data_IF_050142913163
#
_entry.id   IF_050142913163
#
_cell.length_a   1.000
_cell.length_b   1.000
_cell.length_c   1.000
_cell.angle_alpha   90.00
_cell.angle_beta   90.00
_cell.angle_gamma   90.00
#
_symmetry.space_group_name_H-M   'P 1'
#
loop_
_entity.id
_entity.type
_entity.pdbx_description
1 polymer ?
#
# COMPACT_ATOMS: atom_id res chain seq x y z
N UNK A 1 48.11 -9.93 8.42
CA UNK A 1 46.46 -9.77 7.37
C UNK A 1 46.40 -10.67 6.89
N UNK A 2 45.12 -11.00 7.17
CA UNK A 2 44.00 -11.34 5.73
C UNK A 2 42.15 -11.21 6.47
N UNK A 3 41.99 -10.24 6.72
CA UNK A 3 40.30 -9.97 6.45
C UNK A 3 40.09 -10.31 5.19
N UNK A 4 39.05 -11.37 5.84
CA UNK A 4 37.93 -12.02 4.81
C UNK A 4 36.69 -10.92 4.25
N UNK A 5 37.47 -10.36 3.12
CA UNK A 5 36.27 -10.11 1.72
C UNK A 5 34.79 -10.89 1.53
N UNK A 6 34.08 -11.36 2.57
CA UNK A 6 33.06 -11.92 2.27
C UNK A 6 32.10 -11.00 1.31
N UNK A 7 32.16 -10.92 -0.35
CA UNK A 7 31.59 -10.59 -1.12
C UNK A 7 30.65 -10.30 -1.14
N UNK A 8 29.27 -9.17 -0.65
CA UNK A 8 27.97 -9.63 -0.63
C UNK A 8 27.56 -9.16 -2.35
N UNK A 9 27.78 -9.62 -3.04
CA UNK A 9 27.40 -9.43 -4.26
C UNK A 9 26.37 -10.37 -4.62
N UNK A 10 25.06 -10.63 -3.55
CA UNK A 10 23.81 -11.42 -4.64
C UNK A 10 23.07 -9.81 -4.70
N UNK A 11 22.43 -10.16 -5.76
CA UNK A 11 21.30 -8.74 -6.34
C UNK A 11 20.53 -8.69 -4.96
N UNK A 12 20.28 -7.53 -4.75
CA UNK A 12 19.31 -6.96 -3.77
C UNK A 12 17.45 -7.77 -5.08
N UNK A 13 16.79 -7.98 -4.91
CA UNK A 13 15.79 -8.40 -4.62
C UNK A 13 14.91 -8.69 -3.60
N UNK A 14 13.34 -8.57 -4.00
CA UNK A 14 12.72 -8.78 -2.93
C UNK A 14 11.46 -9.89 -3.45
N UNK A 15 10.96 -10.87 -2.76
CA UNK A 15 9.79 -11.68 -3.28
C UNK A 15 8.80 -12.27 -2.09
N UNK A 16 7.30 -11.47 -2.20
CA UNK A 16 6.50 -11.51 -1.73
C UNK A 16 5.86 -12.83 -1.51
N UNK A 17 6.36 -13.87 -0.56
CA UNK A 17 5.41 -15.41 -0.46
C UNK A 17 4.58 -15.28 0.13
N UNK A 18 3.83 -14.42 0.55
CA UNK A 18 2.80 -14.36 1.28
C UNK A 18 1.76 -13.55 0.60
N UNK A 19 2.21 -12.79 -0.84
CA UNK A 19 1.16 -12.18 -1.43
C UNK A 19 0.05 -11.00 -0.92
N UNK A 20 0.82 -10.73 -0.21
CA UNK A 20 0.08 -9.60 1.17
C UNK A 20 0.42 -8.18 1.37
N UNK A 21 2.50 -8.30 0.58
CA UNK A 21 2.66 -7.01 0.82
C UNK A 21 2.92 -6.10 -0.33
N UNK A 22 2.33 -4.77 0.29
CA UNK A 22 2.41 -3.74 -0.47
C UNK A 22 3.86 -3.03 -0.82
N UNK A 23 4.06 -2.79 0.66
CA UNK A 23 5.36 -1.83 0.89
C UNK A 23 6.08 -2.56 1.62
N UNK A 24 7.44 -2.60 1.29
CA UNK A 24 8.73 -3.88 1.98
C UNK A 24 9.88 -2.38 1.97
N UNK A 25 10.34 -2.14 3.13
CA UNK A 25 11.74 -1.43 3.11
C UNK A 25 12.75 -2.78 3.24
N UNK A 26 13.80 -2.40 1.80
CA UNK A 26 15.22 -2.82 1.99
C UNK A 26 16.06 -3.00 3.20
N UNK A 27 16.53 -3.98 4.02
CA UNK A 27 17.47 -3.84 4.84
C UNK A 27 16.65 -4.17 6.42
N UNK A 28 15.13 -4.30 6.41
CA UNK A 28 14.11 -4.07 8.12
C UNK A 28 14.31 -5.34 8.11
N UNK A 29 14.77 -6.31 7.24
CA UNK A 29 14.22 -8.09 7.81
C UNK A 29 15.70 -8.92 8.31
N UNK A 30 16.79 -7.80 8.16
CA UNK A 30 18.37 -8.14 7.94
C UNK A 30 19.40 -7.15 8.32
N UNK A 31 19.04 -6.61 9.42
CA UNK A 31 20.24 -5.97 10.09
C UNK A 31 20.80 -4.86 9.34
N UNK A 32 20.17 -3.82 9.10
CA UNK A 32 21.10 -2.55 8.96
C UNK A 32 22.01 -2.39 7.44
N UNK A 33 21.79 -3.73 6.48
CA UNK A 33 22.82 -3.86 5.69
C UNK A 33 23.05 -2.52 5.01
N UNK A 34 23.62 -1.63 4.14
CA UNK A 34 23.87 -0.29 3.93
C UNK A 34 23.52 -0.44 2.63
N UNK A 35 22.89 0.14 1.75
CA UNK A 35 22.57 0.09 0.85
C UNK A 35 23.85 0.69 0.22
N UNK A 36 24.60 0.13 -1.18
CA UNK A 36 25.98 0.52 -1.32
C UNK A 36 25.60 0.67 -2.85
N UNK A 37 26.42 2.03 -3.22
CA UNK A 37 26.87 1.93 -4.50
C UNK A 37 27.62 0.86 -5.44
N UNK A 38 27.24 0.38 -6.57
CA UNK A 38 27.29 -0.83 -7.69
C UNK A 38 26.31 -1.83 -7.37
N UNK A 39 25.17 -1.99 -6.08
CA UNK A 39 24.67 -2.96 -6.18
C UNK A 39 23.93 -3.40 -7.33
N UNK A 40 23.60 -4.29 -7.67
CA UNK A 40 22.57 -4.84 -8.25
C UNK A 40 21.13 -5.11 -7.80
N UNK A 41 20.05 -4.48 -8.01
CA UNK A 41 18.60 -4.52 -8.13
C UNK A 41 17.56 -5.17 -8.95
N UNK A 42 17.04 -6.01 -8.46
CA UNK A 42 16.20 -6.74 -9.31
C UNK A 42 14.68 -6.95 -8.89
N UNK A 43 13.95 -6.41 -10.08
CA UNK A 43 12.67 -5.78 -9.81
C UNK A 43 11.86 -6.68 -10.20
N UNK A 44 11.19 -7.50 -9.68
CA UNK A 44 10.42 -8.60 -10.38
C UNK A 44 8.97 -7.68 -11.11
N UNK A 45 8.70 -8.61 -12.63
CA UNK A 45 7.00 -8.30 -13.05
C UNK A 45 6.43 -7.95 -11.90
N UNK A 46 5.06 -6.83 -12.08
CA UNK A 46 4.20 -6.06 -11.02
C UNK A 46 4.42 -5.89 -9.59
N UNK A 47 6.12 -5.64 -9.44
CA UNK A 47 6.66 -4.60 -8.67
C UNK A 47 7.51 -3.31 -9.09
N UNK A 48 7.29 -2.43 -8.38
CA UNK A 48 8.06 -1.16 -8.25
C UNK A 48 9.07 -0.86 -7.45
N UNK A 49 9.85 -0.34 -7.51
CA UNK A 49 11.23 0.38 -6.16
C UNK A 49 10.72 1.63 -6.30
N UNK A 50 11.25 1.97 -5.38
CA UNK A 50 11.36 3.99 -5.32
C UNK A 50 12.52 3.85 -3.94
N UNK A 51 13.07 4.88 -4.09
CA UNK A 51 14.47 5.54 -3.29
C UNK A 51 14.11 6.82 -2.42
N UNK A 52 14.00 7.13 -1.16
CA UNK A 52 13.70 7.80 -0.36
C UNK A 52 14.84 8.18 0.19
N UNK A 53 15.50 10.20 -0.14
CA UNK A 53 16.23 10.50 0.28
C UNK A 53 15.63 11.61 1.72
N UNK A 54 16.37 10.89 2.99
CA UNK A 54 15.20 11.81 3.99
C UNK A 54 13.79 11.63 4.16
N UNK A 55 13.16 12.35 3.89
CA UNK A 55 11.71 12.87 3.30
C UNK A 55 11.69 12.47 1.99
N UNK A 56 12.33 12.96 0.92
CA UNK A 56 12.06 13.46 -0.05
C UNK A 56 12.16 11.91 -0.99
N UNK A 57 11.32 11.83 -2.27
CA UNK A 57 11.31 11.12 -3.47
C UNK A 57 12.36 11.48 -3.72
N UNK A 58 13.47 10.42 -4.02
CA UNK A 58 14.98 10.71 -5.11
C UNK A 58 14.48 10.13 -6.66
N UNK A 59 13.67 8.71 -6.18
CA UNK A 59 13.71 8.26 -7.90
C UNK A 59 12.69 6.86 -7.58
N UNK A 60 11.96 6.76 -9.12
CA UNK A 60 10.97 5.45 -8.74
C UNK A 60 10.98 4.83 -10.41
N UNK A 61 11.42 3.19 -10.44
CA UNK A 61 11.69 2.73 -11.25
C UNK A 61 10.76 1.46 -11.46
N UNK A 62 10.36 0.95 -12.54
CA UNK A 62 9.73 -0.03 -12.58
C UNK A 62 10.83 -1.23 -12.86
N UNK A 63 9.91 -2.66 -12.99
CA UNK A 63 10.41 -3.86 -13.84
C UNK A 63 11.34 -3.63 -14.55
N UNK A 64 12.61 -4.42 -13.74
CA UNK A 64 14.00 -4.38 -14.55
C UNK A 64 15.26 -4.90 -13.66
N UNK A 65 16.57 -4.43 -14.28
CA UNK A 65 17.31 -4.94 -13.25
C UNK A 65 18.63 -3.91 -13.26
N UNK A 66 18.67 -2.69 -12.24
CA UNK A 66 19.00 -1.93 -12.24
C UNK A 66 20.30 -2.00 -11.53
N UNK A 67 21.37 -1.35 -11.87
CA UNK A 67 23.01 -1.23 -11.16
C UNK A 67 22.84 -0.20 -10.37
N UNK A 68 22.77 0.52 -9.44
CA UNK A 68 22.91 1.41 -8.51
C UNK A 68 24.18 2.49 -9.08
N UNK A 69 24.23 3.28 -9.18
CA UNK A 69 25.34 4.31 -9.60
C UNK A 69 25.06 5.93 -8.84
N UNK A 70 26.21 6.50 -8.48
CA UNK A 70 25.91 8.00 -8.05
C UNK A 70 25.67 8.38 -8.65
N UNK A 71 25.80 8.43 -10.19
CA UNK A 71 25.16 9.51 -11.49
C UNK A 71 23.68 9.75 -11.59
N UNK A 72 22.77 8.40 -11.01
CA UNK A 72 21.62 8.27 -10.94
C UNK A 72 21.46 9.42 -9.92
N UNK A 73 21.48 9.77 -9.06
CA UNK A 73 21.32 10.37 -8.15
C UNK A 73 21.42 11.86 -8.17
N UNK A 74 21.69 13.11 -9.18
CA UNK A 74 22.14 13.87 -9.04
C UNK A 74 21.89 14.84 -7.17
N UNK A 75 21.03 14.58 -6.70
CA UNK A 75 20.32 14.89 -5.29
C UNK A 75 21.36 13.91 -4.19
N UNK A 76 21.54 12.97 -4.80
CA UNK A 76 22.66 12.80 -3.69
C UNK A 76 24.42 12.66 -3.44
N UNK A 77 24.45 13.40 -5.18
CA UNK A 77 25.69 13.37 -5.43
C UNK A 77 26.76 14.36 -4.41
N UNK A 78 25.72 15.11 -3.64
CA UNK A 78 26.61 16.32 -2.91
C UNK A 78 26.91 15.54 -1.47
N UNK A 79 27.58 14.93 -1.28
CA UNK A 79 28.45 14.28 0.30
C UNK A 79 29.66 14.06 0.14
N UNK A 80 30.26 14.56 -0.21
CA UNK A 80 32.09 14.52 0.15
C UNK A 80 32.90 13.49 -0.83
N UNK A 81 34.14 13.03 -0.35
CA UNK A 81 35.39 12.75 -0.61
C UNK A 81 34.66 11.30 -1.31
N UNK A 82 33.78 10.56 -1.00
CA UNK A 82 32.86 9.48 -1.33
C UNK A 82 32.36 8.98 -2.69
N UNK A 83 32.05 10.04 -3.51
CA UNK A 83 31.17 9.52 -4.24
C UNK A 83 31.71 8.80 -5.59
N UNK A 84 33.39 8.95 -5.58
CA UNK A 84 34.29 8.27 -6.87
C UNK A 84 34.53 6.66 -6.54
N UNK A 85 34.24 6.24 -5.15
CA UNK A 85 34.70 4.74 -4.56
C UNK A 85 33.87 3.75 -4.69
N UNK A 86 34.19 2.83 -5.37
CA UNK A 86 32.58 1.51 -5.19
C UNK A 86 32.23 0.94 -4.12
N UNK A 87 31.41 0.96 -4.15
CA UNK A 87 30.94 0.22 -2.71
C UNK A 87 30.64 1.29 -1.19
N UNK A 88 30.60 2.54 -1.77
CA UNK A 88 30.19 3.17 -0.70
C UNK A 88 28.84 3.40 -0.48
N UNK A 89 28.32 3.36 1.04
CA UNK A 89 27.19 3.41 1.61
C UNK A 89 26.15 5.13 0.68
N UNK A 90 25.29 4.34 0.51
CA UNK A 90 24.13 5.43 -0.32
C UNK A 90 23.49 5.88 0.97
N UNK A 91 23.37 7.35 1.21
CA UNK A 91 22.58 7.70 2.14
C UNK A 91 20.86 7.78 1.97
N UNK A 92 20.14 6.60 1.27
CA UNK A 92 18.68 6.47 0.53
C UNK A 92 18.66 5.10 1.25
N UNK A 93 16.90 5.15 1.13
CA UNK A 93 15.96 4.40 1.76
C UNK A 93 15.35 3.46 0.88
N UNK A 94 15.73 2.47 0.20
CA UNK A 94 15.21 1.40 -0.84
C UNK A 94 13.93 1.25 -0.33
N UNK A 95 12.75 0.97 -1.19
CA UNK A 95 11.70 0.67 -1.17
C UNK A 95 10.95 -0.08 -2.29
N UNK A 96 10.82 -1.32 -1.67
CA UNK A 96 9.33 -2.01 -3.00
C UNK A 96 8.07 -1.99 -3.00
N UNK A 97 7.29 -1.47 -3.59
CA UNK A 97 5.93 -1.25 -3.45
C UNK A 97 5.42 -2.62 -4.91
N UNK A 98 4.77 -3.30 -4.18
CA UNK A 98 3.92 -4.11 -5.39
C UNK A 98 2.48 -3.68 -5.80
N UNK A 99 2.64 -4.02 -7.41
CA UNK A 99 1.12 -3.35 -8.16
C UNK A 99 0.26 -4.60 -8.43
N UNK A 100 0.85 -6.15 -8.03
CA UNK A 100 -0.16 -7.23 -8.16
C UNK A 100 -1.65 -6.57 -7.35
N UNK A 101 -2.33 -7.04 -7.54
CA UNK A 101 -3.62 -7.33 -6.80
C UNK A 101 -3.60 -7.60 -5.59
N UNK A 102 -3.84 -7.52 -4.66
CA UNK A 102 -3.70 -8.12 -2.80
C UNK A 102 -5.32 -8.17 -2.82
N UNK A 103 -5.50 -9.74 -2.44
CA UNK A 103 -6.80 -10.02 -2.17
C UNK A 103 -7.04 -10.67 -1.08
N UNK A 104 -8.49 -10.58 -0.83
CA UNK A 104 -9.10 -11.22 0.55
C UNK A 104 -8.82 -10.09 1.83
N UNK A 105 -8.57 -8.82 1.82
CA UNK A 105 -8.64 -8.54 2.39
C UNK A 105 -9.47 -7.85 3.53
N UNK A 106 -9.96 -8.27 4.67
CA UNK A 106 -11.31 -8.29 5.54
C UNK A 106 -11.39 -6.73 6.22
N UNK A 107 -12.53 -6.48 5.68
CA UNK A 107 -12.72 -5.28 6.67
C UNK A 107 -14.14 -5.37 7.41
N UNK A 108 -14.35 -4.80 8.64
CA UNK A 108 -16.13 -4.63 8.91
C UNK A 108 -16.22 -3.05 9.64
N UNK A 109 -17.30 -2.44 9.58
CA UNK A 109 -18.23 -1.39 10.28
C UNK A 109 -17.44 -1.38 11.84
N UNK A 110 -16.72 -0.33 12.47
CA UNK A 110 -16.12 -0.36 13.77
C UNK A 110 -17.31 0.38 14.53
N UNK A 111 -18.12 1.16 14.19
CA UNK A 111 -19.25 1.87 14.37
C UNK A 111 -19.89 1.08 13.58
N UNK A 112 -21.42 1.38 14.28
CA UNK A 112 -22.56 0.69 13.45
C UNK A 112 -23.22 1.58 12.41
N UNK A 113 -23.52 1.66 11.09
CA UNK A 113 -24.42 2.42 10.21
C UNK A 113 -25.62 2.69 11.17
N UNK A 114 -26.28 4.17 10.76
CA UNK A 114 -27.48 4.21 11.48
C UNK A 114 -28.51 4.72 10.06
N UNK A 115 -29.61 4.09 10.24
CA UNK A 115 -30.51 3.44 9.33
C UNK A 115 -31.39 3.85 9.30
N UNK A 116 -32.35 4.47 9.30
CA UNK A 116 -33.84 5.34 9.54
C UNK A 116 -34.81 4.94 8.29
N UNK A 117 -35.79 3.83 9.12
CA UNK A 117 -36.72 3.25 8.85
C UNK A 117 -38.20 3.80 9.52
N UNK A 118 -39.21 4.12 8.82
CA UNK A 118 -40.47 4.07 9.28
C UNK A 118 -40.42 5.09 10.39
N UNK A 119 -39.67 5.87 10.42
CA UNK A 119 -39.63 6.62 12.17
C UNK A 119 -39.03 5.96 13.28
N UNK A 120 -38.34 4.24 12.86
CA UNK A 120 -37.41 3.93 13.49
C UNK A 120 -35.99 4.16 13.30
N UNK A 121 -34.85 4.34 14.26
CA UNK A 121 -33.30 3.85 13.84
C UNK A 121 -32.83 2.89 14.35
N UNK A 122 -32.17 2.38 13.33
CA UNK A 122 -31.47 1.15 13.27
C UNK A 122 -30.29 0.87 13.64
N UNK A 123 -29.41 0.60 14.30
CA UNK A 123 -28.30 0.08 13.99
C UNK A 123 -27.74 -1.12 13.23
N UNK A 124 -27.10 -0.60 12.35
CA UNK A 124 -26.08 -1.68 11.28
C UNK A 124 -25.01 -2.15 11.33
N UNK A 125 -24.38 -3.16 11.41
CA UNK A 125 -23.07 -3.39 11.37
C UNK A 125 -23.02 -4.30 10.04
N UNK A 126 -21.80 -3.86 9.44
CA UNK A 126 -20.79 -5.20 8.35
C UNK A 126 -20.03 -5.02 8.59
N UNK A 127 -19.99 -6.47 7.39
CA UNK A 127 -18.31 -6.94 7.32
C UNK A 127 -18.18 -7.63 6.14
N UNK A 128 -17.03 -8.04 5.74
CA UNK A 128 -16.81 -8.53 3.98
C UNK A 128 -15.36 -8.93 4.23
N UNK A 129 -15.31 -8.56 2.75
CA UNK A 129 -13.78 -8.71 1.76
C UNK A 129 -13.33 -7.83 0.88
N UNK A 130 -12.65 -7.52 0.61
CA UNK A 130 -12.10 -6.62 -0.30
C UNK A 130 -10.84 -6.98 -1.30
N UNK A 131 -10.77 -6.90 -2.66
CA UNK A 131 -9.32 -7.00 -3.49
C UNK A 131 -8.99 -5.21 -3.82
N UNK A 132 -7.60 -5.15 -3.72
CA UNK A 132 -7.08 -3.86 -3.97
C UNK A 132 -5.76 -4.02 -4.63
N UNK A 133 -5.22 -2.79 -5.64
CA UNK A 133 -4.29 -2.79 -6.20
C UNK A 133 -3.74 -1.46 -6.13
N UNK A 134 -1.80 -1.33 -6.07
CA UNK A 134 -1.54 0.13 -6.04
C UNK A 134 -1.54 0.37 -7.97
N UNK A 135 -2.21 1.13 -8.58
CA UNK A 135 -2.15 0.97 -9.72
C UNK A 135 -1.66 2.31 -10.58
N UNK A 136 -1.05 3.14 -10.06
CA UNK A 136 -0.07 4.86 -9.84
C UNK A 136 0.87 4.83 -8.69
N UNK A 137 1.92 4.27 -8.91
CA UNK A 137 3.01 4.16 -8.19
C UNK A 137 3.61 5.51 -7.44
N UNK A 138 3.63 6.44 -8.38
CA UNK A 138 3.87 7.50 -8.32
C UNK A 138 3.01 8.29 -7.07
N UNK A 139 1.40 8.62 -7.53
CA UNK A 139 0.26 8.92 -7.13
C UNK A 139 0.61 8.24 -5.56
N UNK A 140 0.94 6.82 -5.47
CA UNK A 140 0.89 6.31 -4.30
C UNK A 140 2.01 6.60 -3.08
N UNK A 141 3.29 6.94 -3.79
CA UNK A 141 3.99 7.97 -2.77
C UNK A 141 4.00 9.37 -2.44
N UNK A 142 3.53 9.62 -2.99
CA UNK A 142 3.42 11.16 -2.55
C UNK A 142 1.79 11.38 -1.41
N UNK A 143 0.68 10.66 -1.60
CA UNK A 143 -0.44 11.19 -1.12
C UNK A 143 -0.54 10.20 0.33
N UNK A 144 0.03 8.11 -0.35
CA UNK A 144 -0.16 7.23 0.89
C UNK A 144 1.13 7.30 1.61
N UNK A 145 2.63 7.00 0.80
CA UNK A 145 3.66 7.20 1.60
C UNK A 145 4.21 8.59 2.26
N UNK A 146 4.02 9.46 1.60
CA UNK A 146 5.02 10.78 1.97
C UNK A 146 3.76 11.49 2.88
N UNK A 147 2.52 12.16 2.49
CA UNK A 147 1.71 12.97 3.09
C UNK A 147 0.85 12.32 4.49
N UNK A 148 0.75 11.29 4.25
CA UNK A 148 -0.05 10.42 5.03
C UNK A 148 0.91 9.66 6.22
N UNK A 149 2.28 9.44 5.73
CA UNK A 149 2.67 8.74 6.48
C UNK A 149 3.12 7.19 6.59
N UNK A 150 2.18 6.76 6.14
CA UNK A 150 1.87 4.94 5.56
C UNK A 150 3.19 4.26 5.29
N UNK A 151 3.55 3.81 6.53
CA UNK A 151 5.19 3.19 6.05
C UNK A 151 5.26 1.94 5.81
N UNK A 152 4.29 1.01 6.27
CA UNK A 152 4.08 -0.36 6.36
C UNK A 152 3.04 -0.60 5.59
N UNK A 153 2.73 -2.04 5.03
CA UNK A 153 1.46 -3.24 4.94
C UNK A 153 0.34 -2.89 5.47
N UNK A 154 1.12 -2.32 6.85
CA UNK A 154 -0.69 -2.80 7.89
C UNK A 154 -1.52 -1.82 8.20
N UNK A 155 -0.63 -0.54 8.01
CA UNK A 155 -1.09 0.94 8.08
C UNK A 155 -1.87 1.11 6.95
N UNK A 156 -1.44 0.87 5.63
CA UNK A 156 -2.43 1.23 4.70
C UNK A 156 -3.18 -0.10 4.69
N UNK A 157 -3.46 -0.93 4.89
CA UNK A 157 -4.72 -2.26 4.59
C UNK A 157 -5.58 -1.09 5.98
N UNK A 158 -5.04 -0.71 6.77
CA UNK A 158 -5.80 -0.23 8.54
C UNK A 158 -6.90 0.50 7.36
N UNK A 159 -6.02 1.74 6.56
CA UNK A 159 -6.38 2.98 5.96
C UNK A 159 -7.66 2.49 5.07
N UNK A 160 -7.57 1.64 4.28
CA UNK A 160 -8.58 1.40 3.13
C UNK A 160 -9.52 0.50 4.28
N UNK A 161 -9.20 -0.44 5.11
CA UNK A 161 -10.44 -0.86 6.07
C UNK A 161 -11.36 0.19 6.25
N UNK A 162 -10.77 1.47 6.87
CA UNK A 162 -11.98 2.40 7.17
C UNK A 162 -12.53 3.21 5.91
N UNK A 163 -12.19 3.33 4.96
CA UNK A 163 -12.47 3.93 3.49
C UNK A 163 -13.74 3.04 3.13
N UNK A 164 -13.53 1.93 3.19
CA UNK A 164 -14.87 0.76 2.72
C UNK A 164 -15.60 1.10 4.11
N UNK A 165 -15.49 0.56 5.23
CA UNK A 165 -16.17 0.82 6.12
C UNK A 165 -17.31 2.37 6.17
N UNK A 166 -16.19 3.29 6.08
CA UNK A 166 -17.14 4.76 5.85
C UNK A 166 -17.74 4.81 4.86
N UNK A 167 -17.44 4.12 3.45
CA UNK A 167 -17.92 3.84 2.23
C UNK A 167 -19.36 3.56 2.26
N UNK A 168 -19.43 2.31 2.69
CA UNK A 168 -20.44 1.70 3.65
C UNK A 168 -21.54 2.26 4.11
N UNK A 169 -21.01 3.06 5.56
CA UNK A 169 -22.00 3.91 6.19
C UNK A 169 -22.67 4.64 5.33
N UNK A 170 -21.87 5.75 4.38
CA UNK A 170 -22.13 6.69 3.64
C UNK A 170 -23.59 5.76 2.83
N UNK A 171 -23.27 4.76 2.24
CA UNK A 171 -24.27 4.21 1.16
C UNK A 171 -25.34 4.47 1.84
N UNK A 172 -25.81 3.63 2.72
CA UNK A 172 -27.13 2.95 3.48
C UNK A 172 -27.53 4.58 4.21
N UNK A 173 -27.01 5.09 4.63
CA UNK A 173 -27.49 6.23 5.05
C UNK A 173 -28.50 7.21 4.21
N UNK A 174 -27.26 7.49 2.70
CA UNK A 174 -28.09 8.64 1.91
C UNK A 174 -29.22 7.39 0.99
N UNK A 175 -29.00 6.20 0.79
CA UNK A 175 -30.21 5.34 0.24
C UNK A 175 -31.27 5.21 0.80
N UNK A 176 -31.19 5.82 1.92
CA UNK A 176 -32.40 5.34 3.56
C UNK A 176 -33.25 3.86 2.98
N UNK A 177 -32.11 3.20 2.52
CA UNK A 177 -32.42 1.57 2.50
C UNK A 177 -33.24 0.52 3.65
N UNK A 178 -33.86 0.06 3.11
CA UNK A 178 -34.73 -0.60 4.24
C UNK A 178 -33.25 -1.83 5.29
N UNK A 179 -33.41 -2.05 6.25
CA UNK A 179 -32.27 -2.79 6.87
C UNK A 179 -32.24 -4.44 5.90
N UNK A 180 -33.85 -4.62 5.79
CA UNK A 180 -33.48 -5.68 4.69
C UNK A 180 -33.34 -5.98 3.62
N UNK A 181 -33.19 -5.08 2.78
CA UNK A 181 -32.51 -4.60 1.61
C UNK A 181 -31.32 -4.72 1.75
N UNK A 182 -30.55 -4.46 2.66
CA UNK A 182 -29.34 -4.49 2.60
C UNK A 182 -28.86 -6.25 2.82
N UNK A 183 -29.70 -6.66 3.24
CA UNK A 183 -29.97 -8.39 3.68
C UNK A 183 -30.22 -9.02 2.18
N UNK A 184 -30.99 -8.83 1.53
CA UNK A 184 -31.58 -9.24 0.35
C UNK A 184 -30.68 -9.03 -0.66
N UNK A 185 -29.65 -7.87 -1.21
CA UNK A 185 -29.22 -7.36 -2.01
C UNK A 185 -27.60 -6.80 -1.74
N UNK A 186 -26.92 -7.98 -1.26
CA UNK A 186 -25.56 -7.40 -0.98
C UNK A 186 -24.69 -7.43 -1.45
N UNK A 187 -24.64 -7.95 -3.34
CA UNK A 187 -24.35 -7.68 -4.23
C UNK A 187 -24.26 -6.25 -4.79
N UNK A 188 -25.51 -5.88 -4.88
CA UNK A 188 -25.85 -4.10 -5.48
C UNK A 188 -25.20 -3.33 -4.84
N UNK A 189 -25.28 -3.32 -3.79
CA UNK A 189 -25.01 -2.81 -2.70
C UNK A 189 -23.30 -2.73 -2.27
N UNK A 190 -22.76 -4.03 -2.48
CA UNK A 190 -21.15 -4.14 -2.52
C UNK A 190 -20.83 -2.95 -3.99
N UNK A 191 -20.92 -2.72 -4.56
CA UNK A 191 -20.83 -2.19 -5.87
C UNK A 191 -21.09 -0.76 -5.39
N UNK A 192 -22.38 -0.23 -5.28
CA UNK A 192 -22.18 1.33 -4.61
C UNK A 192 -20.69 1.47 -3.78
N UNK A 193 -20.89 0.49 -2.75
CA UNK A 193 -20.07 0.87 -1.79
C UNK A 193 -18.71 1.15 -2.60
N UNK A 194 -18.23 0.08 -3.09
CA UNK A 194 -17.17 -0.11 -4.01
C UNK A 194 -17.06 0.95 -5.11
N UNK A 195 -17.85 2.05 -5.46
CA UNK A 195 -17.48 2.81 -6.34
C UNK A 195 -17.37 4.11 -5.50
N UNK A 196 -18.03 4.35 -4.29
CA UNK A 196 -18.15 5.28 -3.32
C UNK A 196 -16.93 5.14 -2.31
N UNK A 197 -16.09 4.15 -2.17
CA UNK A 197 -14.74 4.05 -1.65
C UNK A 197 -13.69 4.43 -2.25
N UNK A 198 -14.08 3.86 -3.74
CA UNK A 198 -12.82 4.75 -4.58
C UNK A 198 -12.90 6.40 -4.88
N UNK A 199 -14.14 6.68 -4.97
CA UNK A 199 -13.97 8.02 -4.96
C UNK A 199 -13.59 8.72 -4.36
N UNK A 200 -13.21 8.05 -3.05
CA UNK A 200 -12.74 8.65 -1.95
C UNK A 200 -11.17 8.41 -2.19
N UNK A 201 -10.72 7.56 -3.22
CA UNK A 201 -9.39 7.14 -3.22
C UNK A 201 -8.46 7.97 -3.97
N UNK A 202 -9.77 8.67 -5.21
CA UNK A 202 -8.59 9.55 -6.42
C UNK A 202 -7.42 10.58 -6.16
N UNK A 203 -6.85 9.87 -6.85
CA UNK A 203 -5.15 10.97 -6.23
C UNK A 203 -4.30 10.12 -5.39
N UNK A 204 -4.56 9.06 -4.96
CA UNK A 204 -3.94 8.09 -3.70
C UNK A 204 -3.17 6.95 -4.91
N UNK A 205 -3.22 6.53 -6.07
CA UNK A 205 -2.94 5.79 -7.23
C UNK A 205 -3.52 4.18 -6.50
N UNK A 206 -4.73 4.07 -5.58
CA UNK A 206 -4.94 2.52 -5.02
C UNK A 206 -6.33 2.97 -5.67
N UNK A 207 -6.83 1.84 -5.68
CA UNK A 207 -8.04 1.47 -6.10
C UNK A 207 -8.27 -0.18 -5.44
N UNK A 208 -9.85 0.17 -5.12
CA UNK A 208 -10.69 -1.23 -4.79
C UNK A 208 -11.15 -1.83 -5.92
N UNK A 209 -10.68 -3.43 -6.26
CA UNK A 209 -10.68 -4.13 -7.43
C UNK A 209 -12.37 -4.57 -7.29
N UNK A 210 -12.15 -5.24 -6.09
CA UNK A 210 -13.42 -5.81 -5.49
C UNK A 210 -13.66 -5.35 -4.10
N UNK A 211 -15.22 -4.97 -3.60
CA UNK A 211 -15.61 -5.10 -2.67
C UNK A 211 -16.65 -6.08 -1.97
N UNK A 212 -16.70 -6.52 -0.95
CA UNK A 212 -17.55 -7.81 -0.88
C UNK A 212 -18.05 -7.69 0.51
N UNK A 213 -19.76 -7.75 0.91
CA UNK A 213 -20.70 -7.47 1.97
C UNK A 213 -20.83 -8.71 2.07
N UNK A 214 -20.42 -9.69 3.36
CA UNK A 214 -20.49 -10.80 3.61
C UNK A 214 -21.69 -11.15 4.67
N UNK A 215 -22.16 -9.82 5.40
CA UNK A 215 -23.21 -10.17 6.43
C UNK A 215 -23.44 -9.04 6.98
N UNK A 216 -23.72 -8.79 7.44
CA UNK A 216 -24.63 -7.69 8.26
C UNK A 216 -25.58 -8.04 9.61
N UNK A 217 -25.58 -7.45 10.88
CA UNK A 217 -25.56 -7.52 11.77
C UNK A 217 -26.62 -5.87 12.56
N UNK A 218 -27.76 -6.33 13.29
CA UNK A 218 -28.11 -5.90 14.60
C UNK A 218 -27.69 -5.96 15.66
N UNK A 219 -27.18 -4.89 15.87
CA UNK A 219 -26.82 -5.22 17.33
C UNK A 219 -28.14 -5.37 18.22
N UNK A 220 -27.68 -6.37 19.65
CA UNK A 220 -28.80 -6.53 20.67
C UNK A 220 -29.36 -5.09 20.92
#
# INVERSE_FOLDING_TARGET
>A
MLFSRRRNNRPISFQDNDRGLVLYRYGSATEDLPLTSGSLILVAPGQHIFLMKGNELADVWDQGSYRLSPEMFPRLADTGAFRDRPNSPLEADLYYVSTEPITERKWATRTPALVQEAGQVYRVRAYGTYDFRVHDVFSFILDVFTDRGLKNTYEVVNFLNTRVAGAFTATVSEMSLPVLEIINHPGEISGLVKEKANRSLVGTGIEFINVLIEGTSLPD
#
